data_IF_445233008181
#
_entry.id   IF_445233008181
#
_cell.length_a   1.000
_cell.length_b   1.000
_cell.length_c   1.000
_cell.angle_alpha   90.00
_cell.angle_beta   90.00
_cell.angle_gamma   90.00
#
_symmetry.space_group_name_H-M   'P 1'
#
loop_
_entity.id
_entity.type
_entity.pdbx_description
1 polymer ?
#
# COMPACT_ATOMS: atom_id res chain seq x y z
N UNK A 1 10.01 -32.40 -2.25
CA UNK A 1 9.74 -31.07 -1.65
C UNK A 1 8.98 -31.28 -0.09
N UNK A 2 9.43 -31.27 0.95
CA UNK A 2 8.82 -31.25 2.13
C UNK A 2 7.41 -30.14 1.94
N UNK A 3 6.20 -30.99 2.34
CA UNK A 3 5.16 -29.62 2.09
C UNK A 3 4.97 -29.84 3.89
N UNK A 4 4.71 -28.49 4.26
CA UNK A 4 4.67 -27.74 5.93
C UNK A 4 3.34 -28.12 5.51
N UNK A 5 3.01 -28.12 7.27
CA UNK A 5 1.71 -28.71 7.71
C UNK A 5 1.21 -27.16 7.87
N UNK A 6 1.80 -26.47 8.80
CA UNK A 6 1.49 -24.74 9.13
C UNK A 6 2.30 -24.30 8.74
N UNK A 7 2.26 -22.63 7.87
CA UNK A 7 2.26 -21.56 8.06
C UNK A 7 1.88 -20.24 8.66
N UNK A 8 3.21 -19.91 9.35
CA UNK A 8 2.31 -18.52 10.07
C UNK A 8 3.55 -17.60 10.02
N UNK A 9 2.84 -16.16 10.47
CA UNK A 9 3.61 -14.93 10.05
C UNK A 9 3.15 -13.77 11.40
N UNK A 10 3.58 -13.87 12.43
CA UNK A 10 3.46 -12.70 13.13
C UNK A 10 4.14 -11.35 12.52
N UNK A 11 3.09 -10.35 12.65
CA UNK A 11 3.14 -9.06 12.23
C UNK A 11 2.65 -8.15 13.81
N UNK A 12 4.16 -7.44 14.53
CA UNK A 12 3.74 -6.56 15.34
C UNK A 12 3.42 -5.03 15.26
N UNK A 13 2.57 -4.65 15.98
CA UNK A 13 1.83 -3.41 15.83
C UNK A 13 2.99 -2.18 16.72
N UNK A 14 3.31 -1.12 15.51
CA UNK A 14 3.75 0.15 16.55
C UNK A 14 3.35 0.61 17.21
N UNK A 15 3.91 1.20 18.54
CA UNK A 15 3.23 1.87 20.09
C UNK A 15 2.81 3.21 19.47
N UNK A 16 2.40 3.82 18.20
CA UNK A 16 2.03 4.85 18.16
C UNK A 16 0.22 4.71 17.37
N UNK A 17 0.22 3.77 16.91
CA UNK A 17 -1.04 3.23 16.22
C UNK A 17 -1.96 2.12 16.84
N UNK A 18 -3.42 2.84 16.34
CA UNK A 18 -4.41 1.67 16.94
C UNK A 18 -4.78 1.18 16.04
N UNK A 19 -4.44 -0.37 16.15
CA UNK A 19 -4.76 -1.50 14.99
C UNK A 19 -6.63 -2.49 15.49
N UNK A 20 -7.71 -2.31 14.80
CA UNK A 20 -8.74 -2.92 14.76
C UNK A 20 -8.72 -4.11 13.43
N UNK A 21 -8.89 -5.44 14.24
CA UNK A 21 -9.16 -6.62 13.32
C UNK A 21 -10.37 -7.41 13.96
N UNK A 22 -11.26 -6.77 12.58
CA UNK A 22 -13.02 -7.60 12.57
C UNK A 22 -12.98 -8.61 11.24
N UNK A 23 -12.85 -9.86 12.03
CA UNK A 23 -13.11 -10.71 11.00
C UNK A 23 -11.71 -10.69 10.00
N UNK A 24 -11.55 -10.53 8.37
CA UNK A 24 -10.45 -10.03 7.73
C UNK A 24 -10.40 -8.64 7.13
N UNK A 25 -11.07 -7.97 8.23
CA UNK A 25 -10.72 -6.83 7.75
C UNK A 25 -9.89 -6.11 8.38
N UNK A 26 -8.94 -5.42 8.33
CA UNK A 26 -8.34 -4.89 9.08
C UNK A 26 -8.19 -3.08 8.97
N UNK A 27 -8.30 -2.41 10.17
CA UNK A 27 -8.41 -1.14 10.25
C UNK A 27 -7.27 -0.30 11.01
N UNK A 28 -6.83 0.59 10.37
CA UNK A 28 -5.19 0.72 11.22
C UNK A 28 -5.67 2.52 11.13
N UNK A 29 -5.74 2.94 12.58
CA UNK A 29 -5.73 4.30 12.83
C UNK A 29 -4.39 4.73 13.00
N UNK A 30 -4.12 6.16 12.94
CA UNK A 30 -2.62 6.87 13.45
C UNK A 30 -2.75 8.03 13.68
N UNK A 31 -1.79 8.79 13.46
CA UNK A 31 -1.70 10.60 13.70
C UNK A 31 -2.04 11.10 12.43
N UNK A 32 -1.94 10.29 11.43
CA UNK A 32 -2.31 11.21 9.91
C UNK A 32 -3.66 11.22 8.81
N UNK A 33 -4.23 9.67 10.07
CA UNK A 33 -5.49 9.38 9.39
C UNK A 33 -5.53 7.98 9.93
N UNK A 34 -7.19 7.63 9.24
CA UNK A 34 -7.26 6.00 9.76
C UNK A 34 -7.44 5.39 7.62
N UNK A 35 -6.83 4.23 7.62
CA UNK A 35 -6.64 3.08 6.27
C UNK A 35 -7.78 1.56 7.11
N UNK A 36 -8.30 1.53 5.82
CA UNK A 36 -9.20 0.42 6.00
C UNK A 36 -8.45 -0.75 4.72
N UNK A 37 -8.52 -1.62 5.46
CA UNK A 37 -8.66 -2.86 3.66
C UNK A 37 -9.00 -4.35 4.58
N UNK A 38 -9.95 -4.98 3.45
CA UNK A 38 -10.32 -6.12 3.80
C UNK A 38 -9.58 -7.13 3.17
N UNK A 39 -9.23 -8.21 3.69
CA UNK A 39 -8.59 -9.67 2.90
C UNK A 39 -9.87 -10.34 3.15
N UNK A 40 -10.46 -10.34 2.45
CA UNK A 40 -12.00 -10.97 3.11
C UNK A 40 -11.71 -12.43 1.92
N UNK A 41 -10.71 -12.28 0.39
CA UNK A 41 -10.56 -12.80 -0.72
C UNK A 41 -9.51 -14.11 -0.29
N UNK A 42 -8.85 -13.92 0.46
CA UNK A 42 -7.65 -14.60 1.10
C UNK A 42 -7.83 -15.39 1.82
N UNK A 43 -7.73 -16.65 0.94
CA UNK A 43 -7.68 -18.52 2.48
C UNK A 43 -6.84 -18.54 3.02
N UNK A 44 -6.73 -17.38 4.16
CA UNK A 44 -5.74 -17.25 5.35
C UNK A 44 -6.66 -17.00 6.85
N UNK A 45 -5.99 -17.60 7.73
CA UNK A 45 -6.76 -16.98 8.97
C UNK A 45 -5.63 -16.20 9.20
N UNK A 46 -6.35 -14.79 10.15
CA UNK A 46 -6.09 -13.69 11.34
C UNK A 46 -6.82 -14.25 12.44
N UNK A 47 -5.87 -13.79 13.40
CA UNK A 47 -6.02 -14.02 15.01
C UNK A 47 -4.53 -12.92 15.49
N UNK A 48 -5.60 -11.86 15.89
CA UNK A 48 -5.10 -10.92 17.24
C UNK A 48 -4.77 -11.42 18.35
N UNK A 49 -3.36 -10.76 19.02
CA UNK A 49 -2.89 -11.37 20.18
C UNK A 49 -3.21 -9.80 21.03
N UNK A 50 -3.69 -9.96 21.99
CA UNK A 50 -4.45 -9.03 23.03
C UNK A 50 -3.41 -8.92 24.42
N UNK A 51 -3.45 -7.70 24.73
CA UNK A 51 -2.72 -7.58 26.07
C UNK A 51 -3.87 -7.45 27.11
N UNK A 52 -3.30 -7.68 28.34
CA UNK A 52 -4.31 -7.33 29.71
C UNK A 52 -5.61 -5.96 29.71
N UNK A 53 -4.72 -5.32 29.03
CA UNK A 53 -5.55 -4.15 28.92
C UNK A 53 -6.72 -4.32 27.17
N UNK A 54 -6.60 -5.19 26.63
CA UNK A 54 -7.63 -5.75 25.56
C UNK A 54 -7.09 -5.12 24.34
N UNK A 55 -5.79 -4.04 24.15
CA UNK A 55 -5.62 -4.07 23.19
C UNK A 55 -4.21 -4.43 22.00
N UNK A 56 -4.82 -4.47 21.33
CA UNK A 56 -4.45 -5.13 20.03
C UNK A 56 -2.65 -5.46 19.32
N UNK A 57 -1.89 -6.21 20.56
CA UNK A 57 -0.49 -5.72 20.13
C UNK A 57 0.55 -6.55 19.12
N UNK A 58 -0.21 -7.77 18.56
CA UNK A 58 0.36 -8.20 17.61
C UNK A 58 -1.04 -9.14 16.83
N UNK A 59 -0.34 -9.19 15.09
CA UNK A 59 -1.44 -9.69 14.23
C UNK A 59 -0.67 -11.26 13.62
N UNK A 60 -1.00 -12.14 14.20
CA UNK A 60 -0.54 -13.92 13.36
C UNK A 60 -1.77 -14.47 12.68
N UNK A 61 -1.15 -14.12 11.21
CA UNK A 61 -1.67 -14.44 10.13
C UNK A 61 -1.07 -16.36 9.90
N UNK A 62 -1.97 -17.01 9.71
CA UNK A 62 -1.81 -18.50 9.23
C UNK A 62 -2.84 -19.30 7.91
N UNK A 63 -2.09 -19.95 7.59
CA UNK A 63 -2.63 -20.80 6.44
C UNK A 63 -2.29 -22.61 6.76
N UNK A 64 -3.49 -23.34 7.23
CA UNK A 64 -2.91 -24.48 6.89
C UNK A 64 -2.71 -25.11 5.92
N UNK A 65 -1.87 -26.11 5.36
CA UNK A 65 -2.03 -27.27 4.55
C UNK A 65 -1.88 -26.50 2.57
N UNK A 66 -0.85 -25.32 2.90
CA UNK A 66 -1.04 -24.11 1.57
C UNK A 66 -0.22 -24.96 0.52
N UNK A 67 -0.42 -24.71 -0.13
CA UNK A 67 -0.16 -24.67 -1.78
C UNK A 67 1.04 -23.53 -1.61
N UNK A 68 2.03 -23.60 -2.89
CA UNK A 68 3.50 -22.63 -2.60
C UNK A 68 2.56 -21.31 -2.92
N UNK A 69 1.24 -21.07 -3.89
CA UNK A 69 0.67 -19.57 -4.37
C UNK A 69 0.13 -18.61 -2.59
N UNK A 70 -0.47 -20.03 -1.76
CA UNK A 70 -0.81 -19.43 -0.78
C UNK A 70 0.03 -19.60 0.69
N UNK A 71 0.87 -19.34 0.70
CA UNK A 71 2.14 -19.76 1.20
C UNK A 71 2.71 -18.22 1.09
N UNK A 72 2.95 -17.61 -0.39
CA UNK A 72 3.44 -16.26 -0.52
C UNK A 72 2.67 -15.54 0.04
N UNK A 73 1.25 -15.36 -0.16
CA UNK A 73 -0.18 -14.80 0.45
C UNK A 73 -0.34 -14.38 1.44
N UNK A 74 0.76 -15.09 2.21
CA UNK A 74 0.79 -14.82 4.03
C UNK A 74 1.55 -13.69 3.95
N UNK A 75 3.37 -13.66 3.22
CA UNK A 75 3.84 -13.02 3.36
C UNK A 75 3.79 -11.32 2.99
N UNK A 76 2.72 -11.53 1.47
CA UNK A 76 1.76 -10.07 1.28
C UNK A 76 1.31 -9.29 2.12
N UNK A 77 0.20 -10.23 2.67
CA UNK A 77 -0.83 -9.88 3.90
C UNK A 77 0.02 -9.12 4.78
N UNK A 78 1.00 -9.69 5.57
CA UNK A 78 2.04 -9.06 6.51
C UNK A 78 2.77 -8.03 6.08
N UNK A 79 3.02 -7.80 4.85
CA UNK A 79 3.86 -6.87 4.40
C UNK A 79 2.73 -5.70 3.90
N UNK A 80 1.53 -6.04 3.51
CA UNK A 80 0.48 -4.90 3.68
C UNK A 80 -0.36 -4.31 4.65
N UNK A 81 -0.13 -4.83 5.99
CA UNK A 81 -0.58 -4.74 7.37
C UNK A 81 0.71 -3.81 7.80
N UNK A 82 1.76 -3.90 7.58
CA UNK A 82 3.04 -3.43 8.07
C UNK A 82 3.13 -1.69 7.23
N UNK A 83 3.00 -1.94 5.91
CA UNK A 83 2.77 -0.62 5.21
C UNK A 83 1.83 0.18 5.56
N UNK A 84 0.33 -0.29 5.67
CA UNK A 84 -0.39 0.34 6.67
C UNK A 84 -0.22 1.51 7.42
N UNK A 85 0.44 0.53 8.72
CA UNK A 85 0.67 1.06 10.04
C UNK A 85 1.86 2.03 9.52
N UNK A 86 2.96 2.10 8.40
CA UNK A 86 3.71 3.21 7.79
C UNK A 86 3.21 3.87 7.20
N UNK A 87 1.91 3.86 6.34
CA UNK A 87 1.46 4.88 5.69
C UNK A 87 0.56 5.90 7.02
N UNK A 88 0.23 5.15 7.67
CA UNK A 88 -0.79 6.50 8.99
C UNK A 88 0.43 7.07 9.91
N UNK A 89 2.01 6.45 10.11
CA UNK A 89 2.47 7.34 10.92
C UNK A 89 3.71 8.70 10.23
N UNK A 90 4.29 7.62 8.97
CA UNK A 90 5.72 8.42 8.52
C UNK A 90 4.66 9.16 6.83
N UNK A 91 3.81 7.99 6.37
CA UNK A 91 2.99 8.46 4.97
C UNK A 91 3.78 7.91 3.88
N UNK A 92 3.67 7.67 2.68
CA UNK A 92 4.74 7.63 1.59
C UNK A 92 4.77 8.81 0.60
N UNK A 93 5.47 9.07 -0.05
CA UNK A 93 5.91 10.05 -1.28
C UNK A 93 6.30 9.13 -2.37
N UNK A 94 5.41 9.39 -3.69
CA UNK A 94 5.80 8.56 -4.60
C UNK A 94 6.56 10.06 -5.88
N UNK A 95 7.54 9.79 -6.10
CA UNK A 95 8.46 10.38 -7.08
C UNK A 95 7.84 9.47 -8.29
N UNK A 96 7.25 10.13 -9.31
CA UNK A 96 7.64 9.99 -11.00
C UNK A 96 8.51 10.43 -11.72
N UNK A 97 9.09 10.09 -12.99
CA UNK A 97 9.86 10.40 -13.88
C UNK A 97 9.14 10.36 -14.96
N UNK A 98 8.95 11.12 -15.73
CA UNK A 98 8.60 11.09 -17.36
C UNK A 98 9.60 11.03 -18.35
N UNK A 99 9.50 10.45 -19.39
CA UNK A 99 10.40 10.36 -20.56
C UNK A 99 9.63 10.60 -21.78
N UNK A 100 10.44 10.94 -22.86
CA UNK A 100 9.54 11.63 -24.18
C UNK A 100 10.47 11.35 -24.77
N UNK A 101 10.53 10.89 -26.13
CA UNK A 101 11.29 11.13 -27.39
C UNK A 101 10.50 12.01 -28.59
N UNK A 102 9.58 12.06 -28.79
CA UNK A 102 9.90 13.03 -29.78
C UNK A 102 8.21 14.11 -29.43
N UNK A 103 7.63 14.33 -28.40
CA UNK A 103 6.44 15.59 -28.03
C UNK A 103 7.52 15.57 -26.99
N UNK A 104 7.10 17.02 -26.14
CA UNK A 104 7.15 17.48 -24.92
C UNK A 104 6.21 17.60 -24.03
N UNK A 105 5.86 16.09 -23.47
CA UNK A 105 4.82 15.72 -22.86
C UNK A 105 5.09 16.78 -20.90
N UNK A 106 3.86 17.22 -20.89
CA UNK A 106 4.34 18.42 -19.39
C UNK A 106 2.64 17.39 -18.62
N UNK A 107 3.24 16.71 -17.81
CA UNK A 107 2.60 16.30 -16.58
C UNK A 107 2.58 17.26 -15.41
N UNK A 108 1.69 17.23 -14.70
CA UNK A 108 1.23 18.22 -13.92
C UNK A 108 0.16 17.01 -13.12
N UNK A 109 0.92 17.45 -11.55
CA UNK A 109 0.14 17.01 -10.50
C UNK A 109 -1.07 18.45 -9.45
N UNK A 110 -2.48 17.90 -10.13
CA UNK A 110 -3.42 18.78 -9.07
C UNK A 110 -4.25 17.81 -8.38
N UNK A 111 -4.90 18.95 -7.38
CA UNK A 111 -5.22 17.79 -6.22
C UNK A 111 -4.55 17.99 -5.14
N UNK A 112 -3.78 18.09 -4.91
CA UNK A 112 -2.40 17.81 -3.92
C UNK A 112 -2.03 16.32 -4.10
N UNK A 113 -1.97 16.22 -5.26
CA UNK A 113 -1.06 14.86 -5.97
C UNK A 113 -1.93 13.67 -6.30
N UNK A 114 -3.21 13.77 -5.70
CA UNK A 114 -4.39 12.98 -6.42
C UNK A 114 -4.63 12.65 -7.62
N UNK A 115 -4.75 13.83 -8.25
CA UNK A 115 -5.02 13.84 -10.41
C UNK A 115 -3.78 14.08 -10.88
N UNK A 116 -3.78 13.44 -11.64
CA UNK A 116 -2.18 13.83 -12.73
C UNK A 116 -2.95 14.18 -13.74
N UNK A 117 -2.76 15.34 -14.62
CA UNK A 117 -3.07 15.37 -15.68
C UNK A 117 -1.44 15.28 -16.54
N UNK A 118 -1.80 14.78 -18.53
CA UNK A 118 -0.75 15.10 -18.96
C UNK A 118 -1.00 15.49 -20.34
N UNK A 119 -0.64 16.49 -20.25
CA UNK A 119 -0.86 17.43 -21.74
C UNK A 119 0.34 16.74 -22.67
N UNK A 120 0.03 17.15 -23.86
CA UNK A 120 0.99 17.35 -25.10
C UNK A 120 1.00 15.84 -25.32
N UNK A 121 0.44 15.04 -25.12
CA UNK A 121 0.45 13.15 -25.60
C UNK A 121 -0.02 13.29 -26.68
N UNK A 122 1.28 13.18 -27.69
CA UNK A 122 1.05 12.66 -29.41
C UNK A 122 0.13 14.09 -29.77
N UNK A 123 -0.51 14.06 -30.99
CA UNK A 123 -1.62 15.14 -31.87
C UNK A 123 -2.65 15.58 -30.64
N UNK A 124 -3.34 14.83 -29.54
CA UNK A 124 -4.46 14.95 -29.22
C UNK A 124 -4.10 16.11 -28.35
N UNK A 125 -5.07 17.46 -28.70
CA UNK A 125 -5.38 18.69 -28.22
C UNK A 125 -5.65 18.37 -26.65
N UNK A 126 -6.31 17.65 -26.31
CA UNK A 126 -7.06 17.38 -25.05
C UNK A 126 -6.20 17.23 -23.84
N UNK A 127 -6.15 17.56 -22.91
CA UNK A 127 -5.34 16.93 -21.94
C UNK A 127 -5.75 15.60 -21.28
N UNK A 128 -5.03 14.55 -20.93
CA UNK A 128 -5.37 13.68 -20.15
C UNK A 128 -5.71 13.14 -18.80
N UNK A 129 -6.55 13.60 -18.08
CA UNK A 129 -6.61 13.25 -16.84
C UNK A 129 -6.64 11.34 -16.45
N UNK A 130 -5.88 11.01 -15.23
CA UNK A 130 -5.85 10.12 -14.79
C UNK A 130 -5.95 10.41 -13.41
N UNK A 131 -7.37 9.71 -12.76
CA UNK A 131 -7.21 9.64 -11.20
C UNK A 131 -6.25 8.75 -10.82
N UNK A 132 -5.59 8.87 -9.98
CA UNK A 132 -4.74 8.04 -8.96
C UNK A 132 -5.03 7.45 -7.53
N UNK A 133 -5.62 6.23 -8.12
CA UNK A 133 -5.89 5.60 -6.15
C UNK A 133 -4.50 5.77 -5.70
N UNK A 134 -4.17 7.01 -4.71
CA UNK A 134 -4.21 6.94 -3.64
C UNK A 134 -3.95 6.80 -2.71
N UNK A 135 -3.91 6.07 -1.61
CA UNK A 135 -4.25 6.75 -0.43
C UNK A 135 -3.96 7.52 0.15
N UNK A 136 -5.00 8.21 0.89
CA UNK A 136 -4.86 10.07 1.69
C UNK A 136 -3.83 10.30 2.39
N UNK A 137 -2.89 9.34 2.94
CA UNK A 137 -2.29 9.77 3.30
C UNK A 137 -0.80 9.75 2.19
N UNK A 138 -0.89 9.79 0.86
CA UNK A 138 -0.17 9.73 -0.10
C UNK A 138 0.32 10.82 -0.70
N UNK A 139 1.03 11.30 -1.01
CA UNK A 139 1.87 12.57 -1.95
C UNK A 139 2.77 12.13 -3.46
N UNK A 140 2.22 12.56 -3.86
CA UNK A 140 2.98 12.54 -5.70
C UNK A 140 4.20 13.98 -5.68
N UNK A 141 5.16 13.44 -6.43
CA UNK A 141 6.37 14.23 -7.04
C UNK A 141 6.40 13.77 -7.83
N UNK A 142 6.30 15.05 -9.01
CA UNK A 142 7.00 14.88 -10.64
C UNK A 142 7.95 15.27 -10.90
N UNK A 143 9.28 14.75 -10.86
CA UNK A 143 10.67 15.25 -11.36
C UNK A 143 10.90 15.43 -12.52
N UNK A 144 11.51 16.56 -12.85
CA UNK A 144 11.96 16.46 -14.32
C UNK A 144 13.29 15.62 -15.09
N UNK A 145 12.80 14.89 -16.74
CA UNK A 145 14.03 14.00 -16.87
C UNK A 145 15.63 14.93 -16.66
N UNK A 146 16.47 13.91 -16.06
CA UNK A 146 17.69 14.28 -16.56
C UNK A 146 18.04 14.30 -17.75
N UNK A 147 18.55 15.72 -18.53
CA UNK A 147 18.54 15.96 -19.76
C UNK A 147 20.33 14.96 -20.25
N UNK A 148 19.64 13.73 -20.87
CA UNK A 148 21.69 13.11 -21.25
C UNK A 148 22.60 14.21 -22.12
N UNK A 149 23.36 14.76 -21.39
CA UNK A 149 24.12 15.04 -21.84
C UNK A 149 25.16 14.45 -22.93
N UNK A 150 24.92 14.71 -24.02
CA UNK A 150 25.73 14.28 -25.49
C UNK A 150 26.72 14.56 -25.09
#
# INVERSE_FOLDING_TARGET
MVKSILKEEKVEILADVELTLKSKVVTVKGPRGTLTRSFANCPVQMHGEYNDKKQLVAITVRVWFARSKFRSAITSICKHIKNMMIGVTKGYSYVMKYGYNLTPMQPVAIEDGKVLQVTNISEKKSPVKSELVLDALSRLRISKPKKKSR
#
